data_IF_360963447925
#
_entry.id   IF_360963447925
#
_cell.length_a   1.000
_cell.length_b   1.000
_cell.length_c   1.000
_cell.angle_alpha   90.00
_cell.angle_beta   90.00
_cell.angle_gamma   90.00
#
_symmetry.space_group_name_H-M   'P 1'
#
loop_
_entity.id
_entity.type
_entity.pdbx_description
1 polymer ?
#
# COMPACT_ATOMS: atom_id res chain seq x y z
N UNK A 1 32.25 18.33 -29.34
CA UNK A 1 31.45 17.59 -28.63
C UNK A 1 31.96 17.05 -27.22
N UNK A 2 31.19 17.66 -26.38
CA UNK A 2 31.57 17.59 -24.69
C UNK A 2 31.64 16.05 -24.19
N UNK A 3 32.30 14.99 -23.66
CA UNK A 3 31.87 13.56 -23.45
C UNK A 3 30.73 13.74 -22.92
N UNK A 4 29.60 13.11 -22.75
CA UNK A 4 28.23 12.49 -21.94
C UNK A 4 29.10 11.91 -20.66
N UNK A 5 29.02 12.21 -19.33
CA UNK A 5 29.32 11.64 -18.36
C UNK A 5 28.57 10.85 -17.75
N UNK A 6 29.05 9.38 -18.58
CA UNK A 6 27.84 8.39 -18.19
C UNK A 6 27.85 8.25 -16.49
N UNK A 7 26.38 8.46 -16.09
CA UNK A 7 26.01 8.87 -15.07
C UNK A 7 26.00 7.21 -14.21
N UNK A 8 27.12 7.04 -13.33
CA UNK A 8 27.03 5.45 -12.62
C UNK A 8 26.00 5.41 -12.04
N UNK A 9 24.66 4.79 -12.25
CA UNK A 9 24.10 4.40 -11.04
C UNK A 9 24.34 4.23 -9.77
N UNK A 10 24.11 4.27 -8.71
CA UNK A 10 24.39 3.90 -7.51
C UNK A 10 24.08 2.33 -7.52
N UNK A 11 25.28 1.36 -7.36
CA UNK A 11 24.84 0.16 -6.63
C UNK A 11 23.91 -0.51 -6.40
N UNK A 12 23.00 -0.92 -6.39
CA UNK A 12 21.69 -1.73 -5.71
C UNK A 12 22.38 -2.34 -4.24
N UNK A 13 21.24 -1.47 -3.03
CA UNK A 13 21.84 -1.58 -1.80
C UNK A 13 21.20 -3.21 -1.51
N UNK A 14 22.21 -3.80 -0.80
CA UNK A 14 21.59 -5.69 -0.62
C UNK A 14 20.98 -5.09 1.03
N UNK A 15 19.75 -5.44 1.19
CA UNK A 15 18.84 -5.63 2.12
C UNK A 15 19.09 -6.93 3.34
N UNK A 16 19.96 -7.35 4.14
CA UNK A 16 20.07 -8.84 4.98
C UNK A 16 18.56 -8.61 5.99
N UNK A 17 18.41 -10.02 5.62
CA UNK A 17 17.04 -10.20 6.52
C UNK A 17 17.82 -10.70 7.92
N UNK A 18 16.70 -10.06 9.33
CA UNK A 18 17.85 -10.56 10.52
C UNK A 18 17.52 -11.74 11.26
N UNK A 19 15.90 -12.35 10.44
CA UNK A 19 15.76 -13.68 10.72
C UNK A 19 16.25 -15.00 10.05
N UNK A 20 16.04 -15.97 10.34
CA UNK A 20 15.79 -17.24 9.82
C UNK A 20 14.94 -17.28 8.68
N UNK A 21 16.16 -17.33 7.58
CA UNK A 21 15.48 -17.75 6.09
C UNK A 21 14.23 -18.95 6.71
N UNK A 22 12.99 -18.16 6.31
CA UNK A 22 12.10 -20.04 5.61
C UNK A 22 12.21 -20.75 4.99
N UNK A 23 12.14 -21.92 5.00
CA UNK A 23 12.56 -22.99 3.46
C UNK A 23 11.22 -22.79 2.98
N UNK A 24 10.03 -21.98 3.10
CA UNK A 24 8.62 -21.99 2.01
C UNK A 24 9.02 -20.21 1.81
N UNK A 25 9.17 -19.90 0.66
CA UNK A 25 9.59 -18.78 0.23
C UNK A 25 8.44 -18.43 -0.34
N UNK A 26 7.41 -18.76 -0.80
CA UNK A 26 6.22 -18.28 -1.68
C UNK A 26 4.96 -18.56 -0.74
N UNK A 27 4.01 -18.23 -0.02
CA UNK A 27 3.02 -18.14 0.18
C UNK A 27 1.60 -17.63 -0.37
N UNK A 28 0.95 -18.38 -1.20
CA UNK A 28 0.33 -18.10 -2.34
C UNK A 28 -1.44 -18.41 -2.45
N UNK A 29 -2.36 -17.80 -2.07
CA UNK A 29 -3.77 -18.34 -2.55
C UNK A 29 -4.39 -18.07 -3.58
N UNK A 30 -5.68 -18.40 -3.91
CA UNK A 30 -5.97 -18.04 -5.53
C UNK A 30 -7.84 -17.80 -5.14
N UNK A 31 -8.26 -16.88 -5.37
CA UNK A 31 -9.27 -16.52 -6.19
C UNK A 31 -9.95 -16.89 -7.03
N UNK A 32 -11.24 -18.07 -7.32
CA UNK A 32 -11.24 -18.25 -8.27
C UNK A 32 -11.82 -17.80 -9.07
N UNK A 33 -12.64 -16.47 -8.79
CA UNK A 33 -13.52 -15.18 -9.29
C UNK A 33 -13.13 -14.05 -8.57
N UNK A 34 -13.30 -12.79 -8.88
CA UNK A 34 -13.22 -11.42 -8.59
C UNK A 34 -13.75 -10.42 -9.27
N UNK A 35 -14.25 -9.58 -8.37
CA UNK A 35 -14.88 -8.15 -9.14
C UNK A 35 -14.45 -7.23 -9.36
N UNK A 36 -14.19 -6.92 -10.50
CA UNK A 36 -13.43 -5.15 -11.15
C UNK A 36 -14.73 -3.98 -10.88
N UNK A 37 -14.37 -3.19 -10.47
CA UNK A 37 -14.50 -1.88 -10.35
C UNK A 37 -13.68 -0.83 -10.80
N UNK A 38 -14.39 0.33 -10.97
CA UNK A 38 -14.07 1.50 -10.82
C UNK A 38 -14.65 2.52 -9.67
N UNK A 39 -13.52 2.68 -8.66
CA UNK A 39 -13.66 3.68 -7.74
C UNK A 39 -13.67 4.71 -8.13
N UNK A 40 -14.26 5.91 -7.53
CA UNK A 40 -14.19 7.02 -7.64
C UNK A 40 -14.25 7.72 -5.64
N UNK A 41 -13.26 7.98 -5.84
CA UNK A 41 -12.89 8.32 -4.31
C UNK A 41 -12.98 10.31 -4.31
N UNK A 42 -13.99 10.78 -3.03
CA UNK A 42 -14.79 11.94 -3.25
C UNK A 42 -13.37 12.83 -2.96
N UNK A 43 -13.50 14.43 -3.39
CA UNK A 43 -12.86 15.53 -2.39
C UNK A 43 -12.81 15.63 -1.05
N UNK A 44 -12.11 15.70 -0.07
CA UNK A 44 -12.19 16.33 0.92
C UNK A 44 -12.17 15.02 2.26
N UNK A 45 -12.36 14.08 1.62
CA UNK A 45 -11.96 12.65 2.45
C UNK A 45 -10.43 12.42 2.51
N UNK A 46 -10.18 11.63 3.69
CA UNK A 46 -8.78 10.67 3.57
C UNK A 46 -8.63 9.06 2.65
N UNK A 47 -7.78 9.25 1.85
CA UNK A 47 -7.36 8.14 1.21
C UNK A 47 -8.09 6.57 1.72
N UNK A 48 -7.98 6.37 3.19
CA UNK A 48 -8.19 5.73 3.56
C UNK A 48 -9.73 5.20 3.67
N UNK A 49 -9.83 6.47 3.93
CA UNK A 49 -11.70 6.51 4.18
C UNK A 49 -12.41 5.96 3.26
N UNK A 50 -12.08 7.17 2.14
CA UNK A 50 -12.74 6.91 0.45
C UNK A 50 -12.58 5.34 -0.04
N UNK A 51 -11.50 4.70 0.44
CA UNK A 51 -11.20 3.25 0.14
C UNK A 51 -11.95 2.13 0.95
N UNK A 52 -12.10 2.17 2.29
CA UNK A 52 -12.42 1.60 3.14
C UNK A 52 -14.20 1.38 3.10
N UNK A 53 -14.70 2.85 2.99
CA UNK A 53 -15.91 2.67 3.29
C UNK A 53 -16.65 2.44 1.64
N UNK A 54 -16.37 2.76 0.79
CA UNK A 54 -16.55 2.52 -0.68
C UNK A 54 -16.40 0.96 -0.66
N UNK A 55 -15.65 0.37 -0.15
CA UNK A 55 -15.21 -0.95 -0.76
C UNK A 55 -16.07 -1.98 0.59
N UNK A 56 -16.35 -1.45 1.70
CA UNK A 56 -17.14 -2.04 2.73
C UNK A 56 -18.93 -1.58 2.37
N UNK A 57 -19.12 -0.63 1.40
CA UNK A 57 -20.45 -0.49 1.34
C UNK A 57 -20.71 -1.51 -0.17
N UNK A 58 -19.77 -1.85 -0.56
CA UNK A 58 -19.83 -3.14 -2.02
C UNK A 58 -19.81 -4.55 -1.55
N UNK A 59 -19.21 -4.69 0.15
CA UNK A 59 -19.22 -6.23 0.42
C UNK A 59 -17.84 -6.73 0.07
N UNK A 60 -16.37 -5.53 -0.18
CA UNK A 60 -15.12 -6.54 -0.72
C UNK A 60 -14.12 -5.36 1.26
N UNK A 61 -14.21 -7.01 1.26
CA UNK A 61 -12.96 -6.58 2.63
C UNK A 61 -11.47 -6.83 2.02
N UNK A 62 -11.08 -6.93 1.10
CA UNK A 62 -9.85 -7.27 0.86
C UNK A 62 -9.37 -7.22 -0.61
N UNK A 63 -8.78 -6.47 -1.67
CA UNK A 63 -8.76 -5.32 -3.03
C UNK A 63 -7.44 -5.39 -2.84
N UNK A 64 -6.97 -5.22 -4.22
CA UNK A 64 -5.57 -4.68 -5.26
C UNK A 64 -6.35 -3.47 -5.76
N UNK A 65 -5.92 -2.32 -5.53
CA UNK A 65 -6.13 -1.01 -6.37
C UNK A 65 -4.69 -1.03 -7.30
N UNK A 66 -5.27 -0.10 -8.15
CA UNK A 66 -4.26 0.81 -9.03
C UNK A 66 -4.82 2.14 -8.98
N UNK A 67 -4.25 3.23 -8.25
CA UNK A 67 -4.30 4.06 -8.32
C UNK A 67 -4.25 5.12 -9.77
N UNK A 68 -5.04 5.24 -10.12
CA UNK A 68 -4.85 6.03 -11.84
C UNK A 68 -4.38 7.47 -11.58
N UNK A 69 -4.31 7.88 -10.74
CA UNK A 69 -3.78 9.75 -10.76
C UNK A 69 -4.89 10.52 -9.60
N UNK A 70 -4.88 11.88 -9.80
CA UNK A 70 -5.67 12.49 -9.08
C UNK A 70 -4.71 13.83 -8.32
N UNK A 71 -5.19 14.54 -7.16
CA UNK A 71 -5.01 15.55 -6.93
C UNK A 71 -5.19 15.56 -5.22
N UNK A 72 -3.95 15.78 -4.15
CA UNK A 72 -3.99 15.70 -2.54
C UNK A 72 -4.06 17.25 -2.40
N UNK A 73 -4.83 17.42 -1.70
CA UNK A 73 -4.64 18.84 -0.59
C UNK A 73 -3.63 18.54 0.03
N UNK A 74 -3.61 17.45 0.80
CA UNK A 74 -2.71 17.16 1.70
C UNK A 74 -2.33 15.78 1.30
N UNK A 75 -0.47 15.86 1.08
CA UNK A 75 -0.02 14.19 0.89
C UNK A 75 0.82 14.21 1.93
N UNK A 76 0.97 13.41 2.97
CA UNK A 76 2.08 12.66 3.65
C UNK A 76 2.49 11.23 3.13
N UNK A 77 4.01 10.70 3.65
CA UNK A 77 4.18 9.61 2.82
C UNK A 77 5.67 8.83 3.90
N UNK A 78 5.63 8.29 3.66
CA UNK A 78 7.42 7.52 4.24
C UNK A 78 8.17 7.33 3.34
N UNK A 79 9.20 6.53 3.41
CA UNK A 79 10.87 5.60 2.94
C UNK A 79 10.51 4.50 3.43
N UNK A 80 11.32 3.53 3.49
CA UNK A 80 11.63 2.57 3.77
C UNK A 80 13.27 1.97 4.26
N UNK A 81 13.71 2.69 4.28
CA UNK A 81 15.55 2.31 4.91
C UNK A 81 16.07 1.35 5.52
N UNK A 82 17.07 1.00 5.51
CA UNK A 82 17.72 -0.34 6.71
C UNK A 82 16.82 0.07 7.71
N UNK A 83 17.50 -0.66 8.70
CA UNK A 83 16.56 -0.34 10.12
C UNK A 83 18.15 0.07 10.54
N UNK A 84 18.69 1.30 11.18
CA UNK A 84 20.15 1.22 11.66
C UNK A 84 20.24 0.50 12.68
N UNK A 85 19.33 -0.22 13.62
CA UNK A 85 19.94 -0.80 14.96
C UNK A 85 20.00 -2.62 14.14
N UNK A 86 19.69 -2.82 12.64
CA UNK A 86 19.73 -4.15 12.74
C UNK A 86 18.54 -5.12 12.98
N UNK A 87 17.71 -4.74 13.56
CA UNK A 87 16.49 -5.74 14.60
C UNK A 87 15.52 -6.05 13.34
N UNK A 88 14.98 -5.12 12.23
CA UNK A 88 14.41 -5.52 11.41
C UNK A 88 14.88 -5.21 10.12
N UNK A 89 14.26 -5.58 9.00
CA UNK A 89 14.70 -5.54 7.55
C UNK A 89 15.00 -3.89 7.40
N UNK A 90 14.04 -2.78 7.71
CA UNK A 90 13.62 -1.70 7.47
C UNK A 90 13.16 -1.19 8.61
N UNK A 91 13.19 0.45 8.33
CA UNK A 91 12.20 1.00 9.48
C UNK A 91 12.09 2.33 8.93
N UNK A 92 10.56 2.54 8.93
CA UNK A 92 10.10 4.02 8.26
C UNK A 92 10.38 5.16 8.69
N UNK A 93 10.73 5.60 7.99
CA UNK A 93 11.13 7.45 8.22
C UNK A 93 10.10 7.73 9.11
N UNK A 94 9.91 8.88 9.81
CA UNK A 94 9.48 10.23 10.15
C UNK A 94 8.79 10.47 8.80
N UNK A 95 7.49 10.89 8.92
CA UNK A 95 6.31 11.13 7.95
C UNK A 95 7.07 12.30 7.03
N UNK A 96 6.99 11.92 5.87
CA UNK A 96 7.99 13.45 5.17
C UNK A 96 6.69 13.91 4.38
N UNK A 97 6.23 15.49 4.99
CA UNK A 97 5.51 16.02 4.25
C UNK A 97 5.49 16.09 2.56
N UNK A 98 4.73 16.15 1.60
CA UNK A 98 5.06 16.80 0.31
C UNK A 98 4.12 17.39 0.32
N UNK A 99 2.77 18.53 1.22
CA UNK A 99 1.73 19.42 0.96
C UNK A 99 0.88 18.60 -0.40
N UNK A 100 0.85 19.82 -0.86
CA UNK A 100 -0.22 19.95 -2.33
C UNK A 100 0.47 19.18 -3.50
N UNK A 101 -0.11 17.86 -3.71
CA UNK A 101 0.63 17.23 -4.74
C UNK A 101 -0.82 15.98 -5.62
N UNK A 102 0.31 16.09 -6.92
CA UNK A 102 -0.15 15.18 -7.76
C UNK A 102 -0.15 14.03 -8.08
N UNK A 103 -0.51 12.74 -8.14
CA UNK A 103 -0.15 11.55 -7.94
C UNK A 103 -0.25 11.24 -9.65
N UNK A 104 0.92 10.79 -10.26
CA UNK A 104 1.44 9.99 -11.45
C UNK A 104 1.01 8.77 -11.35
N UNK A 105 0.94 8.00 -10.62
CA UNK A 105 0.38 6.84 -9.94
C UNK A 105 0.47 5.89 -8.83
N UNK A 106 -0.36 5.25 -8.75
CA UNK A 106 0.03 4.23 -7.38
C UNK A 106 -0.52 2.88 -7.31
N UNK A 107 -0.27 2.16 -6.49
CA UNK A 107 -1.03 0.36 -6.45
C UNK A 107 -1.37 0.86 -4.89
N UNK A 108 -2.26 0.39 -4.48
CA UNK A 108 -2.80 0.15 -2.63
C UNK A 108 -3.24 -1.21 -2.57
N UNK A 109 -3.19 -1.87 -1.54
CA UNK A 109 -4.00 -3.24 -0.88
C UNK A 109 -4.49 -2.74 0.24
N UNK A 110 -5.90 -3.49 -0.13
CA UNK A 110 -7.09 -3.63 0.76
C UNK A 110 -6.62 -5.19 1.41
N UNK A 111 -6.43 -4.78 2.94
CA UNK A 111 -6.76 -6.01 3.82
C UNK A 111 -7.14 -5.60 5.53
N UNK A 112 -6.78 -6.62 5.96
CA UNK A 112 -7.02 -6.05 7.57
C UNK A 112 -5.58 -6.44 8.83
N UNK A 113 -6.09 -5.15 9.54
CA UNK A 113 -4.40 -5.92 10.97
C UNK A 113 -4.54 -6.92 11.76
N UNK A 114 -3.64 -7.10 12.30
CA UNK A 114 -3.50 -8.56 13.13
C UNK A 114 -5.20 -8.34 13.96
N UNK A 115 -5.44 -7.40 14.41
CA UNK A 115 -6.84 -7.04 15.51
C UNK A 115 -8.28 -7.33 14.61
N UNK A 116 -8.03 -7.48 12.69
CA UNK A 116 -8.87 -7.52 12.11
C UNK A 116 -9.97 -6.05 11.73
N UNK A 117 -8.77 -5.02 12.07
CA UNK A 117 -9.43 -3.41 11.51
C UNK A 117 -8.84 -3.69 10.16
N UNK A 118 -9.54 -3.20 9.07
CA UNK A 118 -8.97 -2.49 7.82
C UNK A 118 -7.92 -1.57 7.45
N UNK A 119 -7.03 -1.93 7.03
CA UNK A 119 -5.51 -1.51 6.73
C UNK A 119 -5.57 -1.24 4.66
N UNK A 120 -4.96 -0.05 4.63
CA UNK A 120 -4.56 0.35 3.49
C UNK A 120 -3.12 0.71 2.87
N UNK A 121 -2.45 -0.60 2.35
CA UNK A 121 -0.99 -0.12 2.08
C UNK A 121 -0.79 0.41 0.88
N UNK A 122 -0.53 1.63 0.76
CA UNK A 122 -0.30 1.94 -0.69
C UNK A 122 0.83 2.62 -1.02
N UNK A 123 0.99 2.48 -1.94
CA UNK A 123 2.20 3.26 -2.61
C UNK A 123 2.12 4.35 -4.02
N UNK A 124 2.86 5.00 -3.81
CA UNK A 124 2.49 6.43 -5.18
C UNK A 124 3.97 7.18 -5.46
N UNK A 125 3.93 7.39 -7.14
CA UNK A 125 4.89 8.35 -7.46
C UNK A 125 3.96 9.68 -7.32
N UNK A 126 4.64 10.78 -6.81
CA UNK A 126 3.87 11.96 -7.28
C UNK A 126 4.63 13.25 -7.66
N UNK A 127 3.76 14.45 -7.97
CA UNK A 127 4.86 15.63 -8.22
C UNK A 127 4.14 16.42 -7.23
N UNK A 128 5.18 16.99 -6.68
CA UNK A 128 4.90 18.11 -5.67
C UNK A 128 4.97 19.37 -5.97
N UNK A 129 3.82 20.43 -5.59
CA UNK A 129 3.62 21.62 -6.15
C UNK A 129 5.13 22.85 -6.16
N UNK A 130 5.89 22.26 -5.97
CA UNK A 130 7.54 22.77 -6.45
C UNK A 130 8.02 21.85 -7.96
N UNK A 131 7.12 20.88 -8.30
CA UNK A 131 7.32 20.30 -9.31
C UNK A 131 8.59 19.26 -9.37
N UNK A 132 9.06 18.70 -7.70
CA UNK A 132 9.79 17.84 -7.81
C UNK A 132 9.16 16.28 -8.10
N UNK A 133 9.73 15.42 -8.31
CA UNK A 133 8.63 13.84 -8.35
C UNK A 133 9.44 13.58 -6.80
N UNK A 134 8.58 13.19 -6.12
CA UNK A 134 8.65 12.26 -4.68
C UNK A 134 8.31 10.84 -5.26
N UNK A 135 8.39 9.88 -4.30
CA UNK A 135 7.73 8.34 -3.93
C UNK A 135 7.93 7.74 -2.63
N UNK A 136 6.71 6.40 -2.39
CA UNK A 136 6.90 6.14 -1.35
C UNK A 136 5.50 5.61 -0.80
N UNK A 137 5.32 5.09 0.47
CA UNK A 137 4.44 4.70 1.31
C UNK A 137 3.47 5.93 1.75
N UNK A 138 2.17 5.97 1.23
CA UNK A 138 1.37 6.82 1.43
C UNK A 138 1.16 6.30 2.93
N UNK A 139 1.01 7.88 3.75
CA UNK A 139 -0.12 7.29 5.14
C UNK A 139 -1.35 8.13 4.55
N UNK A 140 -1.54 6.75 4.44
CA UNK A 140 -3.35 6.97 3.83
C UNK A 140 -4.46 8.05 4.12
N UNK A 141 -4.58 7.70 5.84
CA UNK A 141 -5.17 8.45 6.61
C UNK A 141 -5.40 9.82 6.99
N UNK A 142 -3.96 10.88 6.65
CA UNK A 142 -3.35 11.61 6.41
C UNK A 142 -3.35 12.24 5.19
N UNK A 143 -3.14 11.41 3.97
CA UNK A 143 -3.94 11.76 2.17
C UNK A 143 -5.01 12.31 2.29
N UNK A 144 -5.20 14.16 2.19
CA UNK A 144 -6.54 14.21 1.66
C UNK A 144 -6.87 14.41 0.70
N UNK A 145 -7.62 13.68 -0.12
CA UNK A 145 -7.83 14.23 -1.59
C UNK A 145 -8.27 15.34 -2.14
N UNK A 146 -7.72 16.07 -3.02
CA UNK A 146 -8.24 17.02 -3.37
C UNK A 146 -9.31 17.28 -4.34
N UNK A 147 -9.23 18.64 -4.92
CA UNK A 147 -10.58 18.80 -6.12
C UNK A 147 -10.22 17.90 -7.24
N UNK A 148 -11.08 17.38 -8.06
CA UNK A 148 -11.33 16.74 -8.72
C UNK A 148 -11.55 14.84 -8.39
N UNK A 149 -11.42 14.68 -7.23
CA UNK A 149 -11.10 13.26 -6.47
C UNK A 149 -10.29 12.18 -7.04
N UNK A 150 -10.15 11.16 -7.05
CA UNK A 150 -9.26 10.01 -7.26
C UNK A 150 -9.90 9.17 -7.84
N UNK A 151 -9.62 8.41 -8.95
CA UNK A 151 -9.98 7.13 -9.74
C UNK A 151 -8.93 6.16 -9.01
N UNK A 152 -9.59 4.97 -8.87
CA UNK A 152 -8.51 4.00 -9.02
C UNK A 152 -9.79 2.83 -9.61
N UNK A 153 -8.77 1.56 -9.73
CA UNK A 153 -9.31 0.24 -10.72
C UNK A 153 -8.87 -0.47 -9.23
N UNK A 154 -10.30 -1.43 -9.02
CA UNK A 154 -9.95 -2.39 -7.81
C UNK A 154 -10.50 -3.70 -8.54
N UNK A 155 -9.79 -4.58 -7.62
CA UNK A 155 -9.92 -6.24 -8.18
C UNK A 155 -9.98 -6.67 -6.69
N UNK A 156 -11.48 -7.04 -6.74
CA UNK A 156 -11.67 -7.95 -5.06
C UNK A 156 -10.56 -9.11 -4.88
N UNK A 157 -10.53 -9.55 -3.84
CA UNK A 157 -9.65 -10.85 -3.45
C UNK A 157 -11.02 -11.46 -2.16
N UNK A 158 -11.90 -12.52 -3.01
CA UNK A 158 -13.13 -12.44 -2.54
C UNK A 158 -12.80 -13.84 -1.72
N UNK A 159 -12.05 -14.54 -2.14
CA UNK A 159 -11.67 -16.39 -1.29
C UNK A 159 -11.18 -16.66 -0.77
N UNK A 160 -10.12 -15.42 0.23
CA UNK A 160 -9.44 -15.30 0.94
C UNK A 160 -9.10 -14.09 2.01
N UNK A 161 -8.51 -13.95 2.73
CA UNK A 161 -8.31 -12.90 3.35
C UNK A 161 -6.90 -12.44 3.52
N UNK A 162 -6.44 -10.99 3.10
CA UNK A 162 -5.11 -10.37 3.24
C UNK A 162 -5.32 -10.03 5.08
N UNK A 163 -4.20 -10.63 5.77
CA UNK A 163 -4.40 -10.86 6.78
C UNK A 163 -2.31 -10.31 7.18
N UNK A 164 -2.69 -9.54 7.92
CA UNK A 164 -1.27 -8.64 8.52
C UNK A 164 -0.84 -9.53 9.64
N UNK A 165 0.14 -9.96 9.39
CA UNK A 165 0.95 -11.09 10.70
C UNK A 165 2.41 -10.72 10.55
N UNK A 166 3.03 -11.20 11.84
CA UNK A 166 4.45 -11.07 11.76
C UNK A 166 5.08 -12.06 11.27
N UNK A 167 6.29 -11.55 10.39
CA UNK A 167 7.23 -11.96 9.69
C UNK A 167 8.46 -12.46 10.95
N UNK A 168 8.96 -13.40 10.80
CA UNK A 168 10.05 -13.37 11.93
C UNK A 168 11.51 -13.62 10.46
N UNK A 169 11.78 -14.01 9.50
CA UNK A 169 12.59 -13.64 8.77
C UNK A 169 12.74 -12.00 8.62
N UNK A 170 12.28 -10.90 8.58
CA UNK A 170 12.24 -9.59 8.18
C UNK A 170 12.03 -8.72 9.47
N UNK A 171 11.71 -9.50 10.41
CA UNK A 171 11.12 -9.24 11.82
C UNK A 171 10.50 -7.65 11.56
N UNK A 172 8.86 -7.82 10.55
CA UNK A 172 8.07 -7.18 10.46
C UNK A 172 7.03 -7.32 10.62
N UNK A 173 5.54 -6.69 10.50
CA UNK A 173 4.24 -7.38 10.06
C UNK A 173 4.38 -7.34 8.37
N UNK A 174 3.59 -8.00 8.14
CA UNK A 174 3.42 -8.21 6.58
C UNK A 174 2.37 -9.11 6.22
N UNK A 175 1.48 -7.93 5.28
CA UNK A 175 0.28 -8.59 4.88
C UNK A 175 0.41 -10.16 3.90
N UNK A 176 -0.45 -10.49 4.30
CA UNK A 176 -0.02 -12.42 4.29
C UNK A 176 -1.51 -12.96 3.60
N UNK A 177 -1.28 -13.57 3.15
CA UNK A 177 -2.94 -14.50 2.44
C UNK A 177 -3.18 -15.67 3.66
N UNK A 178 -4.56 -15.36 4.08
CA UNK A 178 -4.70 -16.48 4.78
C UNK A 178 -6.37 -17.48 4.05
N UNK A 179 -6.60 -18.56 4.45
CA UNK A 179 -7.85 -19.20 4.03
C UNK A 179 -8.97 -18.38 5.09
N UNK A 180 -10.05 -18.40 4.68
CA UNK A 180 -11.42 -17.45 5.50
C UNK A 180 -10.99 -18.77 6.17
N UNK A 181 -11.03 -18.53 7.52
CA UNK A 181 -11.59 -19.76 8.52
C UNK A 181 -13.58 -19.84 8.38
N UNK A 182 -14.32 -20.77 7.67
CA UNK A 182 -15.48 -20.96 8.09
C UNK A 182 -16.07 -19.69 9.01
N UNK A 183 -16.56 -18.78 8.80
CA UNK A 183 -17.67 -18.34 10.05
C UNK A 183 -18.71 -19.61 9.52
N UNK A 184 -18.84 -20.30 11.03
CA UNK A 184 -19.70 -21.24 11.30
C UNK A 184 -21.36 -20.11 10.59
N UNK A 185 -21.66 -20.99 9.56
CA UNK A 185 -23.02 -20.57 9.00
C UNK A 185 -24.19 -20.49 10.36
N UNK A 186 -23.60 -19.01 10.96
CA UNK A 186 -25.40 -18.46 11.25
C UNK A 186 -26.24 -18.53 10.16
N UNK A 187 -27.08 -19.13 9.71
CA UNK A 187 -28.15 -18.60 8.83
C UNK A 187 -29.12 -20.14 8.42
N UNK A 188 -29.40 -20.38 9.68
CA UNK A 188 -30.58 -21.84 9.57
C UNK A 188 -32.01 -20.85 9.33
#
# INVERSE_FOLDING_TARGET
>A
MAPTQQQHFPRPRTLIHPGISSPVRINSLRSPSARHMRLFIAPGCSLYDGIVRSLAENGIENASLTILGGYFDILSYCVAPPDPSGRAVIAYTKPIDAGAAWLVFGNATLGRSMKGEPIVHCHAAMRTAAGVVKGGHLLTESCIVGEGGISALVTSLDSFVLQQSFDPETNIPLLQPRNRTERADEHA
#
